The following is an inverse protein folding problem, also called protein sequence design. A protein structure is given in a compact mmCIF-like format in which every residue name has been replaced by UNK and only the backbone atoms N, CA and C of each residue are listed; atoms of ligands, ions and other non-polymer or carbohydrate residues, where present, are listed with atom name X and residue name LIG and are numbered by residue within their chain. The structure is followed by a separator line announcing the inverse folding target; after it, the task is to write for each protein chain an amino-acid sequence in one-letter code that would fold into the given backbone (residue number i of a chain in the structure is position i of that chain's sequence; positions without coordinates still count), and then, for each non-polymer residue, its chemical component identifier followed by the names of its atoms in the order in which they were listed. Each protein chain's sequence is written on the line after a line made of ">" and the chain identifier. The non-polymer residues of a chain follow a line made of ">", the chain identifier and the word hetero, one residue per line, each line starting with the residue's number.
data_IF_009349405541
#
_entry.id   IF_009349405541
#
_cell.length_a   1.000
_cell.length_b   1.000
_cell.length_c   1.000
_cell.angle_alpha   90.00
_cell.angle_beta   90.00
_cell.angle_gamma   90.00
#
_symmetry.space_group_name_H-M   'P 1'
#
loop_
_entity.id
_entity.type
_entity.pdbx_description
1 polymer ?
#
# COMPACT_ATOMS: atom_id res chain seq x y z
N UNK A 1 -14.30 -21.05 -20.75
CA UNK A 1 -12.97 -21.28 -19.47
C UNK A 1 -13.21 -19.62 -18.37
N UNK A 2 -14.20 -20.97 -17.45
CA UNK A 2 -14.07 -19.78 -16.63
C UNK A 2 -13.33 -20.11 -15.04
N UNK A 3 -12.56 -18.77 -14.94
CA UNK A 3 -12.50 -18.28 -13.38
C UNK A 3 -12.66 -17.25 -13.18
N UNK A 4 -13.59 -17.03 -12.55
CA UNK A 4 -13.83 -16.43 -10.79
C UNK A 4 -12.51 -15.87 -10.74
N UNK A 5 -13.12 -14.26 -10.54
CA UNK A 5 -12.45 -13.38 -9.75
C UNK A 5 -12.88 -13.38 -8.27
N UNK A 6 -12.19 -14.22 -7.44
CA UNK A 6 -12.67 -13.81 -5.94
C UNK A 6 -11.56 -12.19 -6.09
N UNK A 7 -11.96 -11.59 -5.86
CA UNK A 7 -11.72 -10.15 -5.08
C UNK A 7 -12.60 -10.41 -3.91
N UNK A 8 -11.30 -10.35 -3.08
CA UNK A 8 -11.94 -10.68 -1.04
C UNK A 8 -12.41 -9.43 -1.08
N UNK A 9 -13.76 -8.67 -0.48
CA UNK A 9 -14.03 -7.88 0.03
C UNK A 9 -12.88 -6.97 0.99
N UNK A 10 -12.64 -6.01 1.05
CA UNK A 10 -12.48 -4.85 2.26
C UNK A 10 -13.60 -3.97 2.31
N UNK A 11 -14.68 -3.53 3.69
CA UNK A 11 -15.76 -3.17 4.20
C UNK A 11 -15.70 -1.74 3.29
N UNK A 12 -16.48 -1.11 2.64
CA UNK A 12 -16.80 0.28 2.20
C UNK A 12 -16.92 1.74 2.98
N UNK A 13 -16.47 1.58 4.11
CA UNK A 13 -16.49 2.95 5.02
C UNK A 13 -14.98 3.24 5.52
N UNK A 14 -13.79 3.44 4.57
CA UNK A 14 -12.89 4.09 5.33
C UNK A 14 -12.38 4.53 4.23
N UNK A 15 -12.32 6.02 4.67
CA UNK A 15 -11.53 6.96 3.44
C UNK A 15 -10.97 6.67 2.90
N UNK A 16 -10.45 6.76 1.59
CA UNK A 16 -8.79 6.24 1.18
C UNK A 16 -8.01 7.21 1.45
N UNK A 17 -7.13 6.80 1.86
CA UNK A 17 -6.05 8.22 2.72
C UNK A 17 -5.77 9.14 1.28
N UNK A 18 -5.61 10.81 1.19
CA UNK A 18 -4.70 11.43 0.24
C UNK A 18 -3.90 12.25 0.90
N UNK A 19 -2.75 12.49 -0.34
CA UNK A 19 -1.47 12.74 0.19
C UNK A 19 -2.03 14.25 0.14
N UNK A 20 -1.32 14.91 1.09
CA UNK A 20 -2.06 16.12 1.17
C UNK A 20 -0.79 17.35 0.45
N UNK A 21 0.20 17.02 -0.25
CA UNK A 21 0.91 17.24 -1.58
C UNK A 21 1.01 17.68 -2.45
N UNK A 22 -0.09 16.23 -3.42
CA UNK A 22 -0.58 16.48 -4.41
C UNK A 22 -2.18 15.78 -4.65
N UNK A 23 -3.03 15.91 -3.65
CA UNK A 23 -4.09 15.58 -3.25
C UNK A 23 -4.55 14.42 -4.27
N UNK A 24 -4.11 13.59 -4.37
CA UNK A 24 -3.70 11.96 -4.98
C UNK A 24 -4.33 10.99 -4.15
N UNK A 25 -5.19 10.70 -4.33
CA UNK A 25 -5.78 9.15 -3.95
C UNK A 25 -5.04 7.74 -4.17
N UNK A 26 -4.92 8.01 -6.12
CA UNK A 26 -4.69 6.75 -6.65
C UNK A 26 -3.32 6.75 -6.50
N UNK A 27 -2.13 7.60 -6.01
CA UNK A 27 -1.15 7.32 -5.96
C UNK A 27 -0.74 7.13 -4.42
N UNK A 28 -1.77 6.56 -4.03
CA UNK A 28 -1.15 6.48 -1.88
C UNK A 28 -1.34 4.93 -2.57
N UNK A 29 -0.46 4.75 -1.61
CA UNK A 29 -0.12 2.77 -2.00
C UNK A 29 0.35 2.60 -0.41
N UNK A 30 -0.62 1.26 0.51
CA UNK A 30 0.25 0.80 2.00
C UNK A 30 1.29 0.54 1.78
N UNK A 31 2.14 0.93 2.97
CA UNK A 31 3.55 0.42 3.72
C UNK A 31 3.30 -1.10 4.40
N UNK A 32 4.08 -2.42 4.01
CA UNK A 32 3.83 -3.41 4.61
C UNK A 32 5.45 -3.46 4.94
N UNK A 33 4.77 -3.76 6.25
CA UNK A 33 6.57 -4.45 7.37
C UNK A 33 6.63 -5.47 7.37
N UNK A 34 7.96 -6.13 7.63
CA UNK A 34 8.41 -7.09 8.38
C UNK A 34 9.04 -7.81 7.04
N UNK A 35 9.16 -8.92 7.35
CA UNK A 35 10.22 -9.84 6.16
C UNK A 35 9.26 -10.27 4.91
N UNK A 36 9.54 -9.87 3.87
CA UNK A 36 8.58 -10.14 2.63
C UNK A 36 8.79 -11.55 1.78
N UNK A 37 8.08 -12.03 1.47
CA UNK A 37 8.07 -13.18 0.34
C UNK A 37 8.42 -12.80 -0.90
N UNK A 38 8.49 -13.50 -1.60
CA UNK A 38 9.02 -13.12 -3.37
C UNK A 38 7.97 -12.45 -3.81
N UNK A 39 6.62 -13.10 -3.26
CA UNK A 39 5.51 -12.13 -3.92
C UNK A 39 5.34 -10.76 -3.68
N UNK A 40 5.25 -10.42 -2.50
CA UNK A 40 5.84 -9.00 -1.83
C UNK A 40 6.80 -8.11 -2.53
N UNK A 41 7.61 -8.91 -2.45
CA UNK A 41 8.93 -8.45 -3.05
C UNK A 41 8.74 -8.06 -4.55
N UNK A 42 7.97 -8.40 -5.50
CA UNK A 42 7.66 -8.47 -6.73
C UNK A 42 6.82 -7.39 -6.81
N UNK A 43 5.86 -7.64 -5.73
CA UNK A 43 4.57 -6.18 -6.08
C UNK A 43 4.90 -5.26 -5.56
N UNK A 44 6.09 -4.90 -4.92
CA UNK A 44 7.10 -3.96 -4.49
C UNK A 44 7.75 -3.30 -5.68
N UNK A 45 8.35 -4.39 -6.04
CA UNK A 45 9.36 -4.02 -7.42
C UNK A 45 8.58 -3.16 -8.34
N UNK A 46 7.22 -3.36 -8.67
CA UNK A 46 5.63 -3.48 -9.48
C UNK A 46 5.57 -2.21 -9.33
N UNK A 47 5.00 -1.28 -7.65
CA UNK A 47 5.35 -0.06 -7.36
C UNK A 47 3.73 -0.30 -6.42
N UNK A 48 3.33 -1.16 -6.57
CA UNK A 48 1.48 -1.58 -6.09
C UNK A 48 1.90 -1.99 -4.23
N UNK A 49 3.09 -2.03 -3.70
CA UNK A 49 2.96 -1.65 -2.35
C UNK A 49 4.29 -1.00 -2.12
N UNK A 50 4.51 -0.57 -1.00
CA UNK A 50 6.17 -0.11 -0.34
C UNK A 50 6.46 -0.95 0.67
N UNK A 51 7.27 -1.46 0.93
CA UNK A 51 8.27 -2.11 1.60
C UNK A 51 8.69 -0.91 2.99
N UNK A 52 7.91 -1.38 4.06
CA UNK A 52 8.51 -0.46 5.41
C UNK A 52 10.05 -1.63 5.78
N UNK A 53 10.24 -1.15 7.61
CA UNK A 53 11.32 -2.16 7.66
C UNK A 53 10.75 -3.15 8.23
N UNK A 54 11.67 -4.04 9.41
CA UNK A 54 11.00 -5.27 9.88
C UNK A 54 10.11 -5.08 11.01
N UNK A 55 10.48 -3.82 11.98
CA UNK A 55 9.72 -4.05 12.97
C UNK A 55 8.38 -2.76 12.64
N UNK A 56 6.94 -2.70 13.35
CA UNK A 56 6.22 -1.83 13.47
C UNK A 56 6.09 -1.11 14.77
N UNK A 57 6.35 0.10 14.91
CA UNK A 57 5.61 0.91 16.09
C UNK A 57 4.41 1.67 15.67
N UNK A 58 3.60 1.96 17.49
CA UNK A 58 2.80 3.30 16.94
C UNK A 58 2.97 4.20 16.06
N UNK A 59 3.73 4.50 16.04
CA UNK A 59 4.37 5.71 14.99
C UNK A 59 4.67 5.31 13.79
N UNK A 60 4.74 4.30 13.22
CA UNK A 60 4.91 3.91 11.80
C UNK A 60 4.03 3.95 10.88
N UNK A 61 4.33 4.62 9.68
CA UNK A 61 3.38 5.25 8.49
C UNK A 61 2.98 4.16 7.86
N UNK A 62 1.56 4.18 7.80
CA UNK A 62 1.21 3.08 6.70
C UNK A 62 0.47 2.86 5.35
N UNK A 63 0.86 4.28 5.29
CA UNK A 63 0.67 4.70 3.63
C UNK A 63 2.09 5.76 3.17
N UNK A 64 2.15 5.28 1.64
CA UNK A 64 3.76 6.24 1.02
C UNK A 64 2.53 6.71 -0.58
N UNK A 65 2.95 7.50 -0.58
CA UNK A 65 2.43 8.48 -1.89
C UNK A 65 3.76 8.16 -3.07
N UNK A 66 3.63 7.30 -3.88
CA UNK A 66 4.55 7.19 -4.83
C UNK A 66 4.82 8.27 -5.98
N UNK A 67 3.78 8.76 -6.15
CA UNK A 67 4.11 10.39 -6.94
C UNK A 67 5.04 11.40 -5.98
N UNK A 68 4.48 12.01 -5.42
CA UNK A 68 5.56 12.39 -4.08
C UNK A 68 6.86 12.22 -3.43
N UNK A 69 7.17 10.83 -3.54
CA UNK A 69 7.96 9.79 -2.54
C UNK A 69 8.02 10.62 -1.26
N UNK A 70 6.64 10.69 -0.59
CA UNK A 70 6.71 10.73 0.97
C UNK A 70 5.33 10.00 1.84
N UNK A 71 5.26 9.78 3.26
CA UNK A 71 4.57 9.42 3.34
C UNK A 71 3.51 10.17 3.74
N UNK A 72 1.97 9.56 3.64
CA UNK A 72 1.01 10.49 4.17
C UNK A 72 0.19 9.87 5.50
#
# INVERSE_FOLDING_TARGET
>A
MSKSTKESGVNENQSKPVCSKCNSTENVISIVYGYPGDELMKSAREGHVKLGGCCVSPDSKRNWCKKCSDYV
#
